data_IF_510309495079
#
_entry.id   IF_510309495079
#
_cell.length_a   1.000
_cell.length_b   1.000
_cell.length_c   1.000
_cell.angle_alpha   90.00
_cell.angle_beta   90.00
_cell.angle_gamma   90.00
#
_symmetry.space_group_name_H-M   'P 1'
#
loop_
_entity.id
_entity.type
_entity.pdbx_description
1 polymer ?
#
# COMPACT_ATOMS: atom_id res chain seq x y z
N UNK A 1 28.90 5.71 -7.58
CA UNK A 1 27.78 4.96 -7.49
C UNK A 1 27.30 5.50 -6.92
N UNK A 2 26.50 6.19 -6.68
CA UNK A 2 25.79 6.28 -4.93
C UNK A 2 24.84 5.17 -4.80
N UNK A 3 24.70 4.05 -4.25
CA UNK A 3 23.66 3.24 -4.03
C UNK A 3 22.18 3.61 -3.92
N UNK A 4 21.61 2.96 -4.79
CA UNK A 4 19.69 3.81 -4.90
C UNK A 4 19.71 3.24 -2.92
N UNK A 5 19.09 4.42 -2.52
CA UNK A 5 18.54 4.60 -1.39
C UNK A 5 17.53 3.77 -0.80
N UNK A 6 17.59 2.36 -0.11
CA UNK A 6 16.14 1.72 0.40
C UNK A 6 15.16 2.59 0.82
N UNK A 7 13.94 2.59 0.76
CA UNK A 7 13.11 3.56 1.22
C UNK A 7 12.88 2.65 2.77
N UNK A 8 13.16 4.10 3.64
CA UNK A 8 12.90 3.48 5.17
C UNK A 8 12.00 2.78 5.66
N UNK A 9 10.72 2.02 5.07
CA UNK A 9 9.96 1.70 5.08
C UNK A 9 9.95 0.37 5.21
N UNK A 10 10.44 -0.09 3.89
CA UNK A 10 11.47 -1.15 3.60
C UNK A 10 12.51 -1.80 4.39
N UNK A 11 11.53 -2.71 5.71
CA UNK A 11 12.41 -3.32 6.78
C UNK A 11 12.95 -4.60 6.57
N UNK A 12 11.87 -5.40 5.35
CA UNK A 12 12.09 -6.87 5.44
C UNK A 12 12.71 -7.27 4.54
N UNK A 13 13.56 -6.61 3.23
CA UNK A 13 13.79 -6.90 1.94
C UNK A 13 14.74 -5.79 1.71
N UNK A 14 15.99 -5.80 0.68
CA UNK A 14 16.57 -5.24 0.24
C UNK A 14 16.14 -4.63 -1.14
N UNK A 15 15.37 -3.61 -1.47
CA UNK A 15 14.56 -3.23 -2.27
C UNK A 15 14.60 -1.84 -2.19
N UNK A 16 15.48 -1.25 -3.73
CA UNK A 16 15.65 0.40 -3.94
C UNK A 16 14.14 0.73 -3.90
N UNK A 17 14.31 2.58 -3.92
CA UNK A 17 13.17 2.72 -4.18
C UNK A 17 12.94 2.93 -5.95
N UNK A 18 13.19 2.33 -6.73
CA UNK A 18 12.66 1.75 -8.03
C UNK A 18 12.21 0.65 -8.25
N UNK A 19 13.02 -0.48 -7.06
CA UNK A 19 12.40 -1.46 -7.33
C UNK A 19 10.78 -1.85 -6.60
N UNK A 20 10.75 -1.20 -5.43
CA UNK A 20 9.69 -0.46 -4.97
C UNK A 20 8.46 0.26 -6.04
N UNK A 21 8.56 0.91 -7.03
CA UNK A 21 7.82 2.22 -8.19
C UNK A 21 8.03 0.80 -9.59
N UNK A 22 8.56 -0.21 -9.37
CA UNK A 22 8.16 -1.21 -10.38
C UNK A 22 7.80 -2.84 -9.75
N UNK A 23 7.35 -3.05 -8.62
CA UNK A 23 6.38 -3.66 -8.56
C UNK A 23 5.04 -2.78 -8.22
N UNK A 24 4.86 -1.80 -7.58
CA UNK A 24 3.89 -1.08 -8.04
C UNK A 24 3.11 -1.03 -9.36
N UNK A 25 4.08 -0.91 -10.19
CA UNK A 25 3.30 -0.96 -11.61
C UNK A 25 3.19 -1.99 -12.30
N UNK A 26 2.87 -3.00 -11.74
CA UNK A 26 2.80 -4.10 -11.83
C UNK A 26 1.49 -4.88 -12.01
N UNK A 27 1.15 -5.47 -12.84
CA UNK A 27 -0.52 -5.77 -13.08
C UNK A 27 -1.46 -5.84 -12.40
N UNK A 28 -2.86 -5.09 -12.21
CA UNK A 28 -3.79 -5.63 -11.41
C UNK A 28 -3.85 -6.81 -11.02
N UNK A 29 -4.20 -7.32 -9.83
CA UNK A 29 -4.71 -8.56 -8.90
C UNK A 29 -3.03 -9.01 -8.83
N UNK A 30 -2.20 -8.71 -9.30
CA UNK A 30 -0.53 -9.66 -9.30
C UNK A 30 -0.75 -9.14 -7.33
N UNK A 31 -0.27 -10.31 -6.80
CA UNK A 31 -0.43 -10.31 -5.83
C UNK A 31 0.86 -9.99 -4.74
N UNK A 32 1.93 -9.77 -5.61
CA UNK A 32 3.54 -8.84 -4.94
C UNK A 32 2.85 -7.54 -5.42
N UNK A 33 2.36 -6.71 -5.61
CA UNK A 33 2.01 -5.55 -6.59
C UNK A 33 0.72 -5.14 -5.11
N UNK A 34 0.58 -6.38 -4.65
CA UNK A 34 -1.16 -6.00 -3.60
C UNK A 34 -0.20 -5.80 -2.15
N UNK A 35 0.80 -6.95 -2.04
CA UNK A 35 1.35 -7.08 -0.82
C UNK A 35 2.57 -5.71 -0.84
N UNK A 36 2.77 -5.27 -1.57
CA UNK A 36 3.89 -3.90 -1.76
C UNK A 36 2.83 -2.81 -1.33
N UNK A 37 1.30 -2.90 -2.36
CA UNK A 37 0.45 -1.72 -1.69
C UNK A 37 0.58 -1.83 -0.35
N UNK A 38 -0.01 -3.11 0.37
CA UNK A 38 -0.63 -3.42 1.79
C UNK A 38 0.79 -2.67 2.94
N UNK A 39 2.14 -3.07 2.10
CA UNK A 39 3.35 -2.97 3.08
C UNK A 39 3.69 -1.20 3.27
N UNK A 40 3.12 -0.77 2.21
CA UNK A 40 3.51 0.87 2.25
C UNK A 40 2.33 1.80 2.91
N UNK A 41 1.22 1.07 2.87
CA UNK A 41 0.02 1.63 4.14
C UNK A 41 0.15 1.15 5.52
N UNK A 42 0.72 0.43 5.79
CA UNK A 42 1.61 -0.36 7.26
C UNK A 42 2.25 0.59 7.22
N UNK A 43 3.33 0.85 6.87
CA UNK A 43 4.68 1.39 7.43
C UNK A 43 5.30 2.34 7.31
N UNK A 44 4.64 2.89 6.16
CA UNK A 44 5.10 4.14 5.87
C UNK A 44 4.66 5.67 5.97
N UNK A 45 4.54 6.65 6.46
CA UNK A 45 4.24 7.83 7.32
C UNK A 45 2.98 8.37 5.89
N UNK A 46 2.03 8.83 6.44
CA UNK A 46 0.48 8.89 5.68
C UNK A 46 1.25 9.49 4.79
N UNK A 47 1.70 10.70 4.76
CA UNK A 47 1.71 11.84 3.86
C UNK A 47 2.91 10.88 2.64
N UNK A 48 3.85 10.17 3.10
CA UNK A 48 4.47 9.19 2.19
C UNK A 48 3.92 8.49 1.19
N UNK A 49 2.27 7.60 1.67
CA UNK A 49 1.98 7.07 1.12
C UNK A 49 1.93 7.08 -0.15
N UNK A 50 1.05 8.58 -0.60
CA UNK A 50 0.78 8.93 -1.35
C UNK A 50 1.99 9.41 -2.58
N UNK A 51 3.17 9.33 -2.78
CA UNK A 51 4.34 8.83 -3.60
C UNK A 51 4.78 7.67 -3.96
N UNK A 52 3.72 6.57 -3.76
CA UNK A 52 3.62 5.42 -4.07
C UNK A 52 2.67 4.96 -4.65
N UNK A 53 1.51 5.04 -3.99
CA UNK A 53 -0.01 4.34 -4.26
C UNK A 53 -1.05 5.50 -4.28
N UNK A 54 -1.88 5.48 -5.37
CA UNK A 54 -3.20 6.05 -5.60
C UNK A 54 -4.29 5.47 -4.46
N UNK A 55 -4.77 6.61 -4.07
CA UNK A 55 -6.37 6.45 -3.79
C UNK A 55 -7.40 5.13 -4.47
N UNK A 56 -7.13 5.00 -5.53
CA UNK A 56 -8.00 4.72 -6.64
C UNK A 56 -7.48 2.99 -6.56
N UNK A 57 -5.86 3.16 -6.71
CA UNK A 57 -5.42 1.63 -6.53
C UNK A 57 -5.72 0.66 -5.24
N UNK A 58 -6.20 1.11 -3.78
CA UNK A 58 -6.20 1.21 -2.90
C UNK A 58 -7.45 0.52 -3.17
N UNK A 59 -8.75 0.70 -3.45
CA UNK A 59 -9.94 0.76 -3.60
C UNK A 59 -10.71 -0.19 -4.82
N UNK A 60 -9.42 -0.35 -5.72
CA UNK A 60 -10.42 -1.17 -6.79
C UNK A 60 -9.42 -2.71 -6.41
N UNK A 61 -8.41 -2.81 -5.25
CA UNK A 61 -7.79 -3.52 -4.78
C UNK A 61 -8.39 -4.38 -3.07
N UNK A 62 -9.00 -3.75 -2.85
CA UNK A 62 -9.79 -3.24 -1.47
C UNK A 62 -10.00 -4.77 -0.85
N UNK A 63 -10.53 -5.56 -1.54
CA UNK A 63 -10.96 -6.94 -0.98
C UNK A 63 -9.72 -8.05 -0.61
N UNK A 64 -8.74 -7.72 -1.57
CA UNK A 64 -7.14 -8.59 -1.32
C UNK A 64 -6.72 -7.44 -0.15
N UNK A 65 -6.84 -6.40 -0.40
CA UNK A 65 -5.85 -5.29 0.94
C UNK A 65 -6.39 -5.49 1.90
N UNK A 66 -8.07 -5.17 2.31
CA UNK A 66 -8.25 -5.64 3.48
C UNK A 66 -7.97 -6.81 4.58
N UNK A 67 -7.60 -8.30 3.28
CA UNK A 67 -7.01 -9.14 3.91
C UNK A 67 -6.47 -9.20 4.43
N UNK A 68 -4.62 -8.40 3.96
CA UNK A 68 -4.01 -8.62 4.29
C UNK A 68 -3.61 -7.45 5.41
N UNK A 69 -3.96 -6.16 5.56
CA UNK A 69 -3.47 -5.33 6.84
C UNK A 69 -4.38 -6.09 7.64
N UNK A 70 -2.90 -5.96 9.06
CA UNK A 70 -2.83 -5.89 10.20
C UNK A 70 -2.39 -4.94 11.20
N UNK A 71 -2.93 -4.76 12.78
CA UNK A 71 -4.08 -5.62 12.71
C UNK A 71 -5.58 -5.32 12.20
N UNK A 72 -6.70 -5.95 12.93
CA UNK A 72 -7.75 -5.32 12.65
C UNK A 72 -8.01 -3.95 12.53
N UNK A 73 -7.78 -2.90 13.61
CA UNK A 73 -7.86 -1.43 13.90
C UNK A 73 -7.27 -0.96 12.53
N UNK A 74 -6.16 -1.22 11.88
CA UNK A 74 -5.88 -1.18 10.59
C UNK A 74 -7.00 -0.89 9.35
N UNK A 75 -7.65 -2.20 9.60
CA UNK A 75 -8.35 -2.42 8.59
C UNK A 75 -9.72 -1.22 8.27
N UNK A 76 -10.10 -0.91 9.86
CA UNK A 76 -11.42 -0.21 10.25
C UNK A 76 -10.72 1.52 10.18
N UNK A 77 -9.39 1.64 10.36
CA UNK A 77 -9.00 2.98 10.34
C UNK A 77 -9.30 3.37 8.58
N UNK A 78 -8.39 2.48 7.93
CA UNK A 78 -8.64 2.64 6.47
C UNK A 78 -9.55 2.65 5.71
N UNK A 79 -10.88 1.46 6.04
CA UNK A 79 -12.17 2.05 5.31
C UNK A 79 -12.97 3.32 5.87
N UNK A 80 -13.22 3.59 6.91
CA UNK A 80 -13.35 4.85 7.34
C UNK A 80 -12.90 6.08 6.89
N UNK A 81 -11.57 5.89 6.47
CA UNK A 81 -10.71 6.71 5.92
C UNK A 81 -11.31 7.06 4.53
N UNK A 82 -11.36 6.33 4.01
CA UNK A 82 -11.79 6.00 2.11
C UNK A 82 -13.46 6.07 2.34
N UNK A 83 -13.89 6.24 3.45
CA UNK A 83 -15.45 6.70 3.33
C UNK A 83 -15.19 8.41 3.49
N UNK A 84 -14.65 8.72 4.35
CA UNK A 84 -14.50 9.88 4.47
C UNK A 84 -13.58 11.06 3.08
N UNK A 85 -13.33 10.14 2.15
CA UNK A 85 -13.00 10.46 0.67
C UNK A 85 -13.62 10.53 -0.20
N UNK A 86 -15.00 9.69 0.19
CA UNK A 86 -16.23 9.92 -0.47
C UNK A 86 -15.99 7.99 -1.37
N UNK A 87 -14.84 7.04 -0.77
CA UNK A 87 -14.96 5.97 -1.56
C UNK A 87 -15.45 5.16 -0.39
N UNK A 88 -16.32 4.37 -0.76
CA UNK A 88 -17.31 3.64 0.04
C UNK A 88 -16.67 2.32 0.08
N UNK A 89 -16.22 1.86 0.49
CA UNK A 89 -15.67 0.03 0.98
C UNK A 89 -16.20 -1.13 1.87
N UNK A 90 -16.16 -1.69 1.42
CA UNK A 90 -17.03 -3.10 2.68
C UNK A 90 -16.01 -3.14 3.31
N UNK A 91 -16.00 -3.31 4.59
CA UNK A 91 -15.25 -4.14 5.84
C UNK A 91 -15.74 -4.98 6.42
N UNK A 92 -17.17 -5.72 5.52
CA UNK A 92 -17.71 -6.87 5.90
C UNK A 92 -17.17 -8.00 5.39
#
# INVERSE_FOLDING_TARGET
>A
MLQPQRPYFIWNADLSEDDVRAILAGHRGDLERIQMIVHVMQNARFDDIWKYVKIDDIVENWTLVKRMLWPKESKDLWAWALGVWGRNVSNS
#
